data_IF_101397801088
#
_entry.id   IF_101397801088
#
_cell.length_a   1.000
_cell.length_b   1.000
_cell.length_c   1.000
_cell.angle_alpha   90.00
_cell.angle_beta   90.00
_cell.angle_gamma   90.00
#
_symmetry.space_group_name_H-M   'P 1'
#
loop_
_entity.id
_entity.type
_entity.pdbx_description
1 polymer ?
#
# COMPACT_ATOMS: atom_id res chain seq x y z
N UNK A 1 18.84 -4.12 -2.09
CA UNK A 1 17.39 -4.07 -1.20
C UNK A 1 16.79 -3.20 -1.65
N UNK A 2 15.34 -3.50 -1.87
CA UNK A 2 14.18 -2.93 -2.01
C UNK A 2 13.51 -2.61 -0.98
N UNK A 3 13.25 -1.02 -0.59
CA UNK A 3 12.65 -0.59 0.81
C UNK A 3 11.49 0.11 -0.20
N UNK A 4 10.25 -0.29 0.73
CA UNK A 4 9.22 0.01 0.55
C UNK A 4 8.43 1.13 1.94
N UNK A 5 7.69 1.95 1.72
CA UNK A 5 7.24 2.82 2.74
C UNK A 5 6.14 1.98 3.36
N UNK A 6 4.98 1.09 2.51
CA UNK A 6 4.37 0.05 2.98
C UNK A 6 4.23 -0.67 2.27
N UNK A 7 3.88 -2.08 2.84
CA UNK A 7 3.55 -2.93 2.12
C UNK A 7 2.02 -3.97 2.92
N UNK A 8 1.50 -3.99 1.68
CA UNK A 8 0.16 -4.87 1.94
C UNK A 8 0.17 -5.86 1.70
N UNK A 9 -0.40 -7.23 2.22
CA UNK A 9 -0.38 -8.47 2.12
C UNK A 9 -1.82 -8.91 1.58
N UNK A 10 -2.26 -8.97 0.74
CA UNK A 10 -3.55 -9.99 0.02
C UNK A 10 -4.29 -8.90 -0.70
N UNK A 11 -4.08 -8.97 -2.13
CA UNK A 11 -5.27 -8.03 -2.81
C UNK A 11 -6.62 -7.54 -3.08
N UNK A 12 -7.21 -8.41 -1.85
CA UNK A 12 -8.64 -8.29 -1.73
C UNK A 12 -9.25 -7.09 -1.66
N UNK A 13 -10.37 -6.58 -1.40
CA UNK A 13 -11.35 -5.09 -1.37
C UNK A 13 -10.65 -4.46 -0.13
N UNK A 14 -10.25 -4.86 0.94
CA UNK A 14 -9.63 -4.02 2.00
C UNK A 14 -8.48 -3.81 1.84
N UNK A 15 -7.57 -4.77 0.61
CA UNK A 15 -6.05 -4.46 0.88
C UNK A 15 -5.98 -3.25 -0.03
N UNK A 16 -6.32 -3.18 -1.03
CA UNK A 16 -6.61 -2.32 -2.04
C UNK A 16 -7.09 -1.06 -1.49
N UNK A 17 -8.02 -0.93 -0.87
CA UNK A 17 -8.72 0.12 -0.15
C UNK A 17 -7.96 0.29 1.18
N UNK A 18 -6.50 -0.04 1.78
CA UNK A 18 -5.95 0.41 2.82
C UNK A 18 -4.81 0.63 1.44
N UNK A 19 -4.42 0.00 0.53
CA UNK A 19 -3.30 0.48 -0.40
C UNK A 19 -3.59 2.01 -1.15
N UNK A 20 -5.35 2.53 -1.36
CA UNK A 20 -5.60 3.59 -1.82
C UNK A 20 -5.64 4.62 -0.92
N UNK A 21 -6.20 4.26 -0.06
CA UNK A 21 -5.81 4.92 1.43
C UNK A 21 -4.53 5.71 1.92
N UNK A 22 -3.91 4.71 2.07
CA UNK A 22 -2.33 5.41 2.02
C UNK A 22 -1.85 6.04 0.94
N UNK A 23 -1.33 5.83 -0.61
CA UNK A 23 -1.54 7.20 -1.80
C UNK A 23 -1.94 8.22 -1.28
N UNK A 24 -3.70 8.08 -0.74
CA UNK A 24 -4.21 9.55 -0.77
C UNK A 24 -3.62 10.49 0.82
N UNK A 25 -2.75 9.72 1.42
CA UNK A 25 -1.85 9.91 2.64
C UNK A 25 -0.63 10.56 2.52
N UNK A 26 -0.17 10.52 1.07
CA UNK A 26 0.88 10.82 0.89
C UNK A 26 2.00 9.72 0.69
N UNK A 27 1.77 8.46 0.60
CA UNK A 27 2.59 7.19 1.22
C UNK A 27 2.66 6.76 -0.32
N UNK A 28 4.17 6.76 -0.90
CA UNK A 28 4.24 6.62 -2.04
C UNK A 28 4.57 5.10 -2.87
N UNK A 29 5.91 4.66 -1.68
CA UNK A 29 6.52 3.61 -1.74
C UNK A 29 5.72 2.42 -1.64
N UNK A 30 4.03 2.09 -1.91
CA UNK A 30 3.62 0.89 -1.67
C UNK A 30 3.63 0.03 -2.47
N UNK A 31 3.95 -1.66 -2.46
CA UNK A 31 3.92 -3.09 -2.50
C UNK A 31 2.51 -3.55 -1.75
N UNK A 32 1.88 -4.30 -2.76
CA UNK A 32 0.85 -4.72 -2.41
C UNK A 32 0.81 -6.38 -2.81
#
# INVERSE_FOLDING_TARGET
MMVYDLIVIGGGPAGLAAALKAKEKGIQKILI
#
